data_IF_007751041321
#
_entry.id   IF_007751041321
#
_cell.length_a   1.000
_cell.length_b   1.000
_cell.length_c   1.000
_cell.angle_alpha   90.00
_cell.angle_beta   90.00
_cell.angle_gamma   90.00
#
_symmetry.space_group_name_H-M   'P 1'
#
loop_
_entity.id
_entity.type
_entity.pdbx_description
1 polymer ?
#
# COMPACT_ATOMS: atom_id res chain seq x y z
N UNK A 1 -3.17 -19.05 -13.73
CA UNK A 1 -1.41 -19.30 -13.57
C UNK A 1 -1.40 -19.94 -12.20
N UNK A 2 -0.39 -20.95 -11.76
CA UNK A 2 0.08 -21.56 -10.38
C UNK A 2 0.37 -20.03 -9.73
N UNK A 3 0.23 -20.39 -8.39
CA UNK A 3 0.96 -19.33 -7.64
C UNK A 3 2.95 -18.86 -7.90
N UNK A 4 3.07 -20.41 -7.49
CA UNK A 4 4.61 -19.99 -7.43
C UNK A 4 5.29 -19.77 -9.20
N UNK A 5 4.33 -19.80 -10.10
CA UNK A 5 4.58 -19.60 -11.20
C UNK A 5 4.69 -17.77 -11.38
N UNK A 6 3.73 -17.82 -11.03
CA UNK A 6 3.03 -15.91 -10.57
C UNK A 6 3.91 -15.07 -9.70
N UNK A 7 4.59 -15.65 -8.74
CA UNK A 7 5.59 -15.28 -7.69
C UNK A 7 6.94 -15.00 -8.64
N UNK A 8 7.39 -15.71 -10.05
CA UNK A 8 8.79 -15.78 -10.59
C UNK A 8 8.51 -15.03 -11.78
N UNK A 9 6.93 -14.75 -12.79
CA UNK A 9 6.84 -14.67 -13.79
C UNK A 9 6.13 -13.19 -13.96
N UNK A 10 5.00 -12.95 -13.56
CA UNK A 10 4.58 -11.75 -13.26
C UNK A 10 4.35 -11.12 -12.91
N UNK A 11 4.37 -9.54 -14.05
CA UNK A 11 5.16 -8.65 -13.72
C UNK A 11 6.32 -8.13 -14.98
N UNK A 12 6.52 -8.75 -15.79
CA UNK A 12 7.46 -9.22 -16.41
C UNK A 12 6.79 -9.63 -17.88
N UNK A 13 7.21 -9.03 -18.91
CA UNK A 13 6.58 -9.82 -20.28
C UNK A 13 8.09 -10.16 -21.44
N UNK A 14 9.68 -10.39 -20.54
CA UNK A 14 10.42 -10.34 -21.10
C UNK A 14 11.07 -8.94 -21.66
N UNK A 15 12.60 -9.34 -21.72
CA UNK A 15 13.39 -7.75 -22.23
C UNK A 15 13.41 -7.63 -23.73
N UNK A 16 13.12 -6.53 -24.66
CA UNK A 16 13.04 -7.07 -26.38
C UNK A 16 14.29 -6.97 -26.87
N UNK A 17 15.21 -5.86 -26.12
CA UNK A 17 16.39 -5.71 -26.54
C UNK A 17 17.53 -7.11 -26.25
N UNK A 18 17.87 -7.56 -25.15
CA UNK A 18 18.39 -8.71 -25.15
C UNK A 18 18.06 -9.88 -24.73
N UNK A 19 16.35 -10.36 -24.95
CA UNK A 19 16.09 -11.25 -24.23
C UNK A 19 15.75 -11.80 -23.19
N UNK A 20 16.05 -11.16 -21.96
CA UNK A 20 16.13 -11.08 -20.18
C UNK A 20 14.87 -11.81 -19.77
N UNK A 21 14.74 -13.29 -19.18
CA UNK A 21 13.72 -13.76 -18.65
C UNK A 21 13.87 -13.27 -17.51
N UNK A 22 14.25 -12.28 -17.07
CA UNK A 22 13.85 -11.61 -15.49
C UNK A 22 14.07 -10.20 -15.60
N UNK A 23 13.35 -9.20 -14.77
CA UNK A 23 13.56 -7.99 -15.26
C UNK A 23 15.00 -7.34 -14.75
N UNK A 24 15.56 -6.58 -15.91
CA UNK A 24 16.47 -5.91 -15.47
C UNK A 24 16.73 -5.12 -14.58
N UNK A 25 18.18 -4.62 -13.98
CA UNK A 25 17.84 -3.47 -12.74
C UNK A 25 18.25 -2.34 -13.37
N UNK A 26 17.24 -1.27 -13.77
CA UNK A 26 17.71 0.05 -14.58
C UNK A 26 18.30 0.91 -13.30
N UNK A 27 19.35 1.01 -12.75
CA UNK A 27 19.63 1.55 -11.83
C UNK A 27 20.44 3.18 -12.89
N UNK A 28 19.24 3.85 -12.88
CA UNK A 28 19.34 5.17 -13.97
C UNK A 28 18.74 6.16 -13.27
N UNK A 29 18.34 7.48 -13.66
CA UNK A 29 18.04 8.76 -13.42
C UNK A 29 16.83 9.01 -14.09
N UNK A 30 17.49 9.09 -15.02
CA UNK A 30 16.38 9.50 -16.25
C UNK A 30 16.63 8.50 -17.61
N UNK A 31 15.73 9.50 -18.53
CA UNK A 31 15.46 7.78 -19.87
C UNK A 31 15.38 9.34 -20.62
N UNK A 32 16.40 8.31 -21.77
CA UNK A 32 15.86 9.03 -23.37
C UNK A 32 14.41 8.84 -24.05
N UNK A 33 14.40 9.89 -24.66
CA UNK A 33 13.65 9.84 -25.91
C UNK A 33 13.92 10.86 -27.78
N UNK A 34 13.10 9.66 -28.33
CA UNK A 34 13.48 10.49 -29.72
C UNK A 34 13.04 11.91 -30.03
N UNK A 35 12.39 12.21 -29.06
CA UNK A 35 12.27 13.33 -29.22
C UNK A 35 11.31 14.00 -28.08
N UNK A 36 11.53 15.96 -28.01
CA UNK A 36 11.08 16.19 -27.17
C UNK A 36 9.57 16.43 -26.89
N UNK A 37 8.52 16.30 -27.77
CA UNK A 37 7.24 16.07 -27.68
C UNK A 37 7.03 14.55 -27.41
N UNK A 38 7.90 13.84 -27.48
CA UNK A 38 7.84 12.30 -27.01
C UNK A 38 7.63 12.47 -25.41
N UNK A 39 8.74 12.91 -25.11
CA UNK A 39 8.99 13.44 -23.48
C UNK A 39 8.39 13.75 -23.06
N UNK A 40 7.50 15.23 -23.72
CA UNK A 40 6.14 16.02 -23.09
C UNK A 40 4.94 14.97 -23.21
N UNK A 41 4.92 13.94 -23.93
CA UNK A 41 3.95 13.12 -23.95
C UNK A 41 3.57 12.11 -22.42
N UNK A 42 4.92 11.31 -22.16
CA UNK A 42 5.37 10.85 -21.50
C UNK A 42 4.97 11.15 -20.16
N UNK A 43 5.62 12.43 -19.43
CA UNK A 43 5.57 13.39 -18.40
C UNK A 43 3.92 13.78 -18.35
N UNK A 44 3.21 14.18 -19.51
CA UNK A 44 1.89 14.64 -19.40
C UNK A 44 0.83 13.22 -19.15
N UNK A 45 1.21 12.05 -18.79
CA UNK A 45 0.87 10.57 -19.23
C UNK A 45 -0.25 10.65 -19.95
N UNK A 46 0.38 11.05 -21.60
CA UNK A 46 -0.15 10.92 -22.39
C UNK A 46 0.15 9.62 -23.82
N UNK A 47 1.25 9.20 -23.38
CA UNK A 47 2.13 8.27 -23.65
C UNK A 47 3.18 7.02 -22.64
N UNK A 48 2.80 5.56 -23.29
CA UNK A 48 3.33 4.68 -22.24
C UNK A 48 5.24 5.25 -22.04
N UNK A 49 5.97 5.22 -20.99
CA UNK A 49 6.96 5.47 -21.17
C UNK A 49 7.70 5.87 -19.83
N UNK A 50 8.78 5.94 -19.54
CA UNK A 50 9.63 6.42 -18.49
C UNK A 50 10.01 7.31 -18.32
N UNK A 51 10.32 8.65 -17.69
CA UNK A 51 11.42 9.82 -18.09
C UNK A 51 12.19 10.02 -17.03
N UNK A 52 11.73 9.96 -15.91
CA UNK A 52 12.66 9.81 -14.58
C UNK A 52 12.28 8.71 -13.48
N UNK A 53 13.44 8.35 -12.53
CA UNK A 53 13.28 7.28 -12.02
C UNK A 53 12.09 7.04 -10.76
N UNK A 54 12.54 8.82 -10.06
CA UNK A 54 11.32 9.27 -9.02
C UNK A 54 9.87 8.85 -9.39
N UNK A 55 9.23 9.37 -10.89
CA UNK A 55 8.30 9.23 -10.77
C UNK A 55 7.87 7.76 -11.66
N UNK A 56 8.80 7.14 -12.01
CA UNK A 56 8.50 5.82 -12.70
C UNK A 56 9.91 5.16 -13.08
N UNK A 57 10.42 3.77 -12.62
CA UNK A 57 11.43 2.86 -12.90
C UNK A 57 10.89 1.43 -13.62
N UNK A 58 11.49 1.14 -14.56
CA UNK A 58 10.96 -0.24 -15.15
C UNK A 58 11.26 -1.42 -13.95
N UNK A 59 12.28 -1.01 -13.19
CA UNK A 59 12.29 -2.06 -12.06
C UNK A 59 11.87 -2.32 -10.76
N UNK A 60 11.12 -0.84 -10.26
CA UNK A 60 9.86 -0.68 -9.60
C UNK A 60 8.64 -1.35 -10.19
N UNK A 61 8.36 -0.65 -11.07
CA UNK A 61 6.83 -1.17 -11.67
C UNK A 61 6.97 -2.89 -11.96
N UNK A 62 7.99 -3.47 -12.57
CA UNK A 62 7.85 -4.92 -12.29
C UNK A 62 7.50 -5.70 -11.04
N UNK A 63 8.12 -5.00 -9.95
CA UNK A 63 7.96 -5.67 -8.49
C UNK A 63 6.36 -4.93 -8.10
N UNK A 64 5.93 -3.69 -8.29
CA UNK A 64 4.44 -3.17 -8.10
C UNK A 64 3.74 -4.34 -9.10
N UNK A 65 3.88 -4.36 -10.47
CA UNK A 65 2.83 -5.19 -10.83
C UNK A 65 2.88 -6.94 -9.96
N UNK A 66 3.87 -7.13 -9.39
CA UNK A 66 4.23 -8.65 -9.54
C UNK A 66 3.37 -8.73 -7.93
N UNK A 67 3.56 -7.90 -7.07
CA UNK A 67 2.77 -7.50 -6.00
C UNK A 67 1.22 -7.54 -6.25
N UNK A 68 0.81 -6.77 -7.21
CA UNK A 68 -0.48 -6.37 -7.38
C UNK A 68 -1.35 -7.85 -7.69
N UNK A 69 -0.44 -8.84 -8.67
CA UNK A 69 -0.90 -9.75 -9.47
C UNK A 69 -0.87 -10.81 -8.46
N UNK A 70 -0.14 -10.88 -7.29
CA UNK A 70 0.02 -11.89 -6.13
C UNK A 70 -1.33 -11.60 -5.28
N UNK A 71 -1.50 -10.63 -4.84
CA UNK A 71 -2.48 -9.84 -4.01
C UNK A 71 -3.52 -10.09 -4.55
N UNK A 72 -3.96 -10.21 -5.92
CA UNK A 72 -5.37 -9.79 -6.50
C UNK A 72 -5.80 -7.99 -6.63
N UNK A 73 -4.74 -7.65 -6.79
CA UNK A 73 -4.92 -6.13 -5.95
C UNK A 73 -5.32 -5.10 -7.96
N UNK A 74 -5.69 -4.30 -7.75
CA UNK A 74 -5.77 -3.30 -8.82
C UNK A 74 -4.71 -2.49 -8.74
N UNK A 75 -3.97 -2.65 -8.12
CA UNK A 75 -2.66 -1.89 -8.56
C UNK A 75 -1.83 -1.97 -7.14
N UNK A 76 -0.45 -1.99 -6.43
CA UNK A 76 0.59 -1.39 -5.89
C UNK A 76 1.66 -0.50 -5.96
N UNK A 77 1.88 -0.01 -4.82
CA UNK A 77 3.06 1.50 -4.89
C UNK A 77 4.38 0.88 -4.16
N UNK A 78 5.71 0.84 -4.31
CA UNK A 78 6.65 0.16 -3.87
C UNK A 78 6.96 1.52 -2.97
N UNK A 79 7.52 1.57 -1.56
CA UNK A 79 7.74 2.46 -0.41
C UNK A 79 9.73 1.72 -0.08
N UNK A 80 9.89 2.84 0.34
CA UNK A 80 11.46 2.61 0.46
C UNK A 80 11.65 2.16 2.46
N UNK A 81 10.33 1.65 2.73
CA UNK A 81 10.19 0.70 3.76
C UNK A 81 9.03 0.11 4.08
N UNK A 82 8.40 -0.49 4.91
CA UNK A 82 7.33 -0.67 5.43
C UNK A 82 6.54 0.50 6.04
N UNK A 83 7.69 1.53 7.36
CA UNK A 83 6.63 2.79 8.05
C UNK A 83 6.16 3.56 6.76
N UNK A 84 7.39 3.65 5.78
CA UNK A 84 7.13 4.58 4.47
C UNK A 84 5.66 4.41 3.82
N UNK A 85 5.26 3.32 3.77
CA UNK A 85 4.25 2.37 3.65
C UNK A 85 2.71 2.63 4.15
N UNK A 86 3.20 2.78 5.00
CA UNK A 86 1.95 2.72 6.47
C UNK A 86 1.79 4.05 6.19
N UNK A 87 2.26 4.86 6.37
CA UNK A 87 2.67 6.40 6.80
C UNK A 87 1.62 6.94 4.96
N UNK A 88 2.11 6.94 3.90
CA UNK A 88 1.86 6.84 3.06
C UNK A 88 -0.10 6.62 2.82
N UNK A 89 -0.14 5.61 2.71
CA UNK A 89 -1.22 4.53 2.89
C UNK A 89 -2.54 5.34 3.92
N UNK A 90 -2.09 5.96 5.17
CA UNK A 90 -2.74 6.72 6.16
C UNK A 90 -3.03 7.72 5.51
N UNK A 91 -1.89 8.80 5.50
CA UNK A 91 -1.92 10.30 5.03
C UNK A 91 -2.80 10.00 3.21
N UNK A 92 -2.79 9.61 2.63
CA UNK A 92 -3.37 9.69 1.58
C UNK A 92 -5.18 9.39 1.52
N UNK A 93 -5.61 8.93 2.82
CA UNK A 93 -6.79 8.74 3.32
C UNK A 93 -7.38 10.17 4.36
N UNK A 94 -6.36 10.13 5.18
CA UNK A 94 -6.76 11.21 5.94
C UNK A 94 -6.38 11.98 6.30
N UNK A 95 -7.26 13.01 6.68
CA UNK A 95 -6.60 14.52 6.62
C UNK A 95 -7.18 14.94 8.37
N UNK A 96 -6.83 16.46 8.99
CA UNK A 96 -6.87 16.83 9.71
C UNK A 96 -8.76 16.95 10.19
N UNK A 97 -9.16 16.49 11.49
CA UNK A 97 -9.93 16.23 12.09
C UNK A 97 -10.55 14.99 11.94
N UNK A 98 -10.07 13.79 10.66
CA UNK A 98 -10.37 12.34 10.65
C UNK A 98 -10.35 11.58 12.10
N UNK A 99 -10.59 10.58 11.97
CA UNK A 99 -10.64 9.21 13.23
C UNK A 99 -9.44 8.22 12.53
N UNK A 100 -9.05 7.34 12.97
CA UNK A 100 -8.77 6.30 12.37
C UNK A 100 -8.90 5.12 13.71
N UNK A 101 -9.58 4.14 13.64
CA UNK A 101 -9.69 2.73 14.58
C UNK A 101 -8.27 1.67 14.52
N UNK A 102 -7.83 1.63 15.69
CA UNK A 102 -6.49 0.66 15.16
C UNK A 102 -6.64 -0.40 16.76
N UNK A 103 -5.72 -0.84 15.95
CA UNK A 103 -5.31 -2.55 17.39
C UNK A 103 -4.43 -1.83 17.82
N UNK A 104 -4.96 -2.35 19.80
CA UNK A 104 -3.76 -1.66 20.47
C UNK A 104 -2.85 -2.49 20.38
N UNK A 105 -2.61 -3.62 19.44
CA UNK A 105 -1.84 -4.82 19.48
C UNK A 105 -0.70 -4.45 18.44
N UNK A 106 -0.12 -3.03 17.75
CA UNK A 106 0.63 -2.87 16.66
C UNK A 106 2.17 -3.03 17.23
N UNK A 107 2.96 -3.28 15.78
CA UNK A 107 4.28 -2.85 15.77
C UNK A 107 4.52 -1.86 16.32
N UNK A 108 5.58 -1.23 17.37
CA UNK A 108 5.89 -0.57 18.26
C UNK A 108 6.19 1.29 17.64
N UNK A 109 7.02 1.27 16.42
CA UNK A 109 6.39 2.28 15.09
C UNK A 109 5.35 2.16 14.68
N UNK A 110 4.46 1.62 14.28
CA UNK A 110 3.49 1.89 13.90
C UNK A 110 2.18 2.52 15.07
N UNK A 111 2.30 2.27 16.12
CA UNK A 111 1.78 2.84 17.34
C UNK A 111 2.63 4.52 17.82
N UNK A 112 4.58 4.75 17.47
CA UNK A 112 4.39 6.10 17.39
C UNK A 112 4.22 6.95 16.32
N UNK A 113 4.14 6.13 15.09
CA UNK A 113 3.47 6.94 14.34
C UNK A 113 2.01 7.50 14.56
N UNK A 114 1.46 6.82 14.49
CA UNK A 114 -0.33 7.05 15.07
C UNK A 114 0.35 8.03 16.12
N UNK A 115 1.31 8.45 17.31
CA UNK A 115 0.89 9.38 18.21
C UNK A 115 1.64 10.72 17.58
N UNK A 116 2.38 10.46 16.53
CA UNK A 116 3.29 11.11 15.46
C UNK A 116 1.98 12.07 14.29
N UNK A 117 0.68 11.65 14.36
CA UNK A 117 0.02 12.18 13.88
C UNK A 117 -0.92 13.25 14.31
N UNK A 118 -1.07 12.82 15.83
CA UNK A 118 -2.30 13.64 16.97
C UNK A 118 -2.24 15.09 16.74
N UNK A 119 -0.58 15.88 16.66
CA UNK A 119 -0.56 16.63 16.50
C UNK A 119 -1.06 17.59 14.84
N UNK A 120 -1.00 17.00 14.14
CA UNK A 120 -1.86 17.09 12.65
C UNK A 120 -3.17 16.82 12.91
N UNK A 121 -3.78 16.68 13.85
CA UNK A 121 -5.40 16.42 14.09
C UNK A 121 -6.14 15.22 13.77
N UNK A 122 -5.68 14.54 13.37
CA UNK A 122 -6.25 12.58 13.27
C UNK A 122 -6.06 12.41 14.25
N UNK A 123 -7.02 11.59 15.21
CA UNK A 123 -7.16 11.18 15.77
C UNK A 123 -6.97 9.49 16.23
N UNK A 124 -6.60 8.70 16.65
CA UNK A 124 -6.43 7.34 17.20
C UNK A 124 -7.86 6.34 17.88
N UNK A 125 -8.48 5.95 17.35
CA UNK A 125 -9.31 5.34 18.18
C UNK A 125 -8.64 3.65 18.62
N UNK A 126 -8.17 3.11 19.32
CA UNK A 126 -7.98 1.95 19.65
C UNK A 126 -8.98 1.35 20.38
N UNK A 127 -8.59 0.11 19.52
CA UNK A 127 -9.59 -1.29 20.28
C UNK A 127 -8.36 -2.59 20.94
N UNK A 128 -8.64 -3.59 21.58
CA UNK A 128 -7.83 -4.30 22.13
C UNK A 128 -7.99 -5.45 21.38
N UNK A 129 -9.11 -6.17 20.46
CA UNK A 129 -9.12 -6.94 19.85
C UNK A 129 -9.89 -6.33 18.49
N UNK A 130 -9.66 -6.91 17.13
CA UNK A 130 -10.13 -6.96 15.77
C UNK A 130 -11.15 -7.90 15.79
N UNK A 131 -11.77 -7.09 16.40
CA UNK A 131 -13.46 -7.75 15.89
C UNK A 131 -14.72 -7.56 15.67
N UNK A 132 -15.45 -7.74 14.95
CA UNK A 132 -16.65 -6.48 14.53
C UNK A 132 -17.22 -5.61 15.75
N UNK A 133 -17.86 -6.45 17.05
CA UNK A 133 -17.94 -5.98 18.46
C UNK A 133 -17.35 -4.97 18.70
N UNK A 134 -16.18 -5.05 18.87
CA UNK A 134 -15.20 -3.78 19.32
C UNK A 134 -15.03 -2.33 18.62
N UNK A 135 -15.08 -2.85 17.33
CA UNK A 135 -15.13 -1.99 16.08
C UNK A 135 -16.09 -1.10 15.68
N UNK A 136 -17.30 -1.37 15.63
CA UNK A 136 -18.67 -1.01 15.19
C UNK A 136 -18.78 0.13 15.87
N UNK A 137 -18.83 0.19 17.58
CA UNK A 137 -19.41 1.58 18.39
C UNK A 137 -18.44 2.72 18.36
N UNK A 138 -17.49 2.47 17.64
CA UNK A 138 -16.29 3.47 17.44
C UNK A 138 -16.54 4.04 16.34
N UNK A 139 -17.56 3.32 15.43
CA UNK A 139 -17.56 3.92 13.83
C UNK A 139 -18.54 5.14 13.80
N UNK A 140 -17.60 6.30 13.23
CA UNK A 140 -18.95 7.85 13.32
C UNK A 140 -18.41 8.27 11.92
N UNK A 141 -19.10 9.50 11.77
CA UNK A 141 -19.11 10.11 10.34
C UNK A 141 -17.32 10.80 10.11
N UNK A 142 -16.42 10.86 11.20
CA UNK A 142 -15.21 11.32 11.44
C UNK A 142 -14.30 9.90 10.93
N UNK A 143 -14.73 8.80 11.31
CA UNK A 143 -14.10 7.40 10.59
C UNK A 143 -13.49 7.34 9.24
N UNK A 144 -12.25 7.56 9.02
CA UNK A 144 -12.02 7.06 7.43
C UNK A 144 -11.04 6.31 6.93
N UNK A 145 -10.57 5.49 8.14
CA UNK A 145 -10.41 4.06 8.30
C UNK A 145 -10.08 3.15 9.19
N UNK A 146 -9.53 2.05 8.81
CA UNK A 146 -9.67 0.84 10.62
C UNK A 146 -8.39 0.21 9.68
N UNK A 147 -7.51 0.38 10.60
CA UNK A 147 -6.07 -0.24 10.40
C UNK A 147 -5.84 -1.28 11.67
N UNK A 148 -5.39 -2.88 10.49
CA UNK A 148 -4.72 -3.73 12.04
C UNK A 148 -3.28 -4.28 11.32
N UNK A 149 -2.97 -4.98 12.23
CA UNK A 149 -2.32 -6.17 11.51
C UNK A 149 -3.15 -7.46 11.56
N UNK A 150 -2.55 -8.06 10.50
CA UNK A 150 -2.93 -9.33 10.21
C UNK A 150 -2.80 -10.31 11.27
N UNK A 151 -1.25 -10.27 11.93
CA UNK A 151 -0.94 -10.94 12.89
C UNK A 151 -0.41 -9.94 13.94
N UNK A 152 -0.85 -9.47 15.06
CA UNK A 152 -0.49 -8.76 16.10
C UNK A 152 0.63 -8.69 16.41
N UNK A 153 1.50 -7.88 16.70
CA UNK A 153 3.23 -8.11 17.28
C UNK A 153 2.95 -6.61 18.61
N UNK A 154 3.42 -7.68 19.73
CA UNK A 154 3.99 -9.10 19.90
C UNK A 154 2.98 -10.01 20.48
N UNK A 155 1.71 -10.06 20.64
CA UNK A 155 0.68 -10.01 21.33
C UNK A 155 -0.07 -11.76 20.19
N UNK A 156 0.78 -11.64 18.86
CA UNK A 156 0.33 -13.03 18.08
C UNK A 156 -1.23 -12.84 18.02
N UNK A 157 -2.37 -12.25 18.48
CA UNK A 157 -3.53 -11.95 17.62
C UNK A 157 -3.77 -12.13 16.63
N UNK A 158 -4.57 -13.11 16.07
CA UNK A 158 -4.78 -12.97 14.75
C UNK A 158 -6.23 -12.38 14.46
N UNK A 159 -6.64 -11.36 13.32
CA UNK A 159 -7.41 -10.93 13.02
C UNK A 159 -8.87 -11.33 12.33
N UNK A 160 -9.77 -11.10 12.68
CA UNK A 160 -10.86 -11.54 11.82
C UNK A 160 -11.20 -10.63 10.71
N UNK A 161 -10.39 -10.89 10.03
CA UNK A 161 -10.49 -10.24 8.85
C UNK A 161 -11.89 -10.28 8.07
N UNK A 162 -12.52 -11.22 7.72
CA UNK A 162 -13.68 -11.43 6.90
C UNK A 162 -15.06 -10.40 7.95
N UNK A 163 -15.42 -11.05 8.88
CA UNK A 163 -16.18 -10.12 9.90
C UNK A 163 -15.91 -8.58 9.90
N UNK A 164 -14.43 -8.35 10.05
CA UNK A 164 -14.22 -7.05 10.27
C UNK A 164 -14.37 -6.07 8.61
N UNK A 165 -13.93 -6.68 7.42
CA UNK A 165 -14.21 -6.56 6.64
C UNK A 165 -15.78 -6.35 5.64
N UNK A 166 -16.62 -7.06 5.95
CA UNK A 166 -17.99 -7.16 6.19
C UNK A 166 -18.58 -5.57 6.60
N UNK A 167 -18.41 -5.66 7.69
CA UNK A 167 -18.45 -4.46 9.14
C UNK A 167 -18.19 -3.03 8.16
N UNK A 168 -16.73 -3.24 8.02
CA UNK A 168 -16.09 -1.22 7.86
C UNK A 168 -16.59 -0.96 6.36
N UNK A 169 -16.67 -2.12 5.50
CA UNK A 169 -17.49 -1.87 4.43
C UNK A 169 -18.70 -1.57 4.15
N UNK A 170 -19.59 -2.05 4.76
CA UNK A 170 -21.00 -1.51 4.96
C UNK A 170 -21.23 -0.14 5.42
N UNK A 171 -20.42 0.44 6.23
CA UNK A 171 -19.86 1.94 7.03
C UNK A 171 -19.45 2.99 5.41
N UNK A 172 -18.89 1.98 4.40
CA UNK A 172 -17.96 2.55 3.12
C UNK A 172 -16.52 3.00 3.87
N UNK A 173 -16.31 2.69 4.92
CA UNK A 173 -14.62 3.26 5.66
C UNK A 173 -13.52 1.42 4.96
N UNK A 174 -12.61 1.79 4.55
CA UNK A 174 -11.21 1.42 3.93
C UNK A 174 -10.98 0.41 4.98
N UNK A 175 -10.31 -1.21 4.96
CA UNK A 175 -9.72 -1.44 5.74
C UNK A 175 -8.03 -1.64 5.24
N UNK A 176 -7.23 -1.03 6.32
CA UNK A 176 -5.84 -1.37 5.76
C UNK A 176 -5.46 -2.53 6.65
N UNK A 177 -4.56 -3.20 6.00
CA UNK A 177 -3.96 -4.49 6.93
C UNK A 177 -2.34 -4.47 6.74
N UNK A 178 -1.43 -4.58 7.78
CA UNK A 178 -0.31 -4.55 7.21
C UNK A 178 0.08 -6.32 7.93
N UNK A 179 0.52 -6.73 6.92
CA UNK A 179 0.68 -7.90 6.34
C UNK A 179 2.28 -8.75 6.10
N UNK A 180 2.82 -7.74 7.04
CA UNK A 180 4.26 -8.16 7.28
C UNK A 180 4.65 -9.03 8.34
N UNK A 181 3.90 -10.30 8.42
CA UNK A 181 4.27 -11.15 9.64
C UNK A 181 3.06 -11.92 8.96
#
# INVERSE_FOLDING_TARGET
>A
MEFNTALLHKGFNGEKVFGSTLTPIYQVSAFSHSSAEQLEKVFNNRAPGYAYSRIGNPTVTSFENRIASIENGVGAVACSSGMAAVTMALLNILESGDEVIASAGLFGGTIDLFGDLEPFGIVTRYVNKVTAEEIEPLINEKTKAVFAELIGNPGLEIADLDAVSELVHSHGVPLVIDSTT
#
